data_IF_057566297820
#
_entry.id   IF_057566297820
#
_cell.length_a   1.000
_cell.length_b   1.000
_cell.length_c   1.000
_cell.angle_alpha   90.00
_cell.angle_beta   90.00
_cell.angle_gamma   90.00
#
_symmetry.space_group_name_H-M   'P 1'
#
loop_
_entity.id
_entity.type
_entity.pdbx_description
1 polymer ?
#
# COMPACT_ATOMS: atom_id res chain seq x y z
N UNK A 1 18.22 45.03 -14.36
CA UNK A 1 18.23 45.71 -12.85
C UNK A 1 17.07 46.11 -12.36
N UNK A 2 16.77 45.47 -11.15
CA UNK A 2 18.07 45.51 -9.82
C UNK A 2 17.07 43.85 -9.09
N UNK A 3 17.70 43.71 -8.43
CA UNK A 3 19.03 43.55 -7.67
C UNK A 3 19.01 44.32 -6.21
N UNK A 4 18.89 42.97 -5.35
CA UNK A 4 19.03 43.42 -4.03
C UNK A 4 19.25 42.06 -3.13
N UNK A 5 20.43 41.72 -2.77
CA UNK A 5 20.71 40.83 -2.06
C UNK A 5 20.45 40.57 -0.04
N UNK A 6 19.93 39.85 0.67
CA UNK A 6 20.40 39.84 2.28
C UNK A 6 20.97 38.06 2.29
N UNK A 7 21.41 38.58 3.32
CA UNK A 7 22.51 37.51 3.69
C UNK A 7 22.57 36.57 4.33
N UNK A 8 23.36 35.62 4.36
CA UNK A 8 23.45 34.12 4.80
C UNK A 8 23.54 34.62 6.59
N UNK A 9 23.19 33.73 7.26
CA UNK A 9 23.41 33.60 8.55
C UNK A 9 24.18 32.09 9.33
N UNK A 10 24.99 31.73 9.35
CA UNK A 10 25.86 30.78 10.21
C UNK A 10 25.89 30.70 11.18
N UNK A 11 25.60 30.17 12.14
CA UNK A 11 25.99 29.46 13.26
C UNK A 11 26.10 27.92 13.79
N UNK A 12 26.67 27.60 14.67
CA UNK A 12 27.94 28.04 15.24
C UNK A 12 28.84 26.73 15.76
N UNK A 13 29.90 26.43 15.52
CA UNK A 13 30.53 24.58 16.20
C UNK A 13 31.02 24.99 17.32
N UNK A 14 30.52 23.98 18.30
CA UNK A 14 31.09 23.89 19.77
C UNK A 14 31.34 22.60 20.03
N UNK A 15 32.63 21.98 19.31
CA UNK A 15 32.97 20.72 19.80
C UNK A 15 33.83 21.15 21.67
N UNK A 16 34.16 20.01 22.23
CA UNK A 16 34.38 20.48 23.77
C UNK A 16 34.80 19.24 24.39
N UNK A 17 36.71 19.10 24.96
CA UNK A 17 37.03 17.56 25.47
C UNK A 17 36.67 17.33 26.52
N UNK A 18 37.17 16.49 27.20
CA UNK A 18 38.12 15.58 27.83
C UNK A 18 37.58 14.21 28.31
N UNK A 19 38.69 12.84 28.71
CA UNK A 19 40.17 12.94 29.56
C UNK A 19 39.52 12.66 31.34
N UNK A 20 39.74 12.07 31.74
CA UNK A 20 41.30 11.05 31.42
C UNK A 20 40.62 10.14 33.14
N UNK A 21 41.40 9.36 33.73
CA UNK A 21 41.19 8.07 34.18
C UNK A 21 41.50 7.63 35.64
N UNK A 22 42.09 6.17 35.63
CA UNK A 22 42.16 6.09 37.55
C UNK A 22 41.11 5.49 37.42
N UNK A 23 41.16 4.15 37.70
CA UNK A 23 42.01 2.88 39.14
C UNK A 23 40.98 2.38 39.91
N UNK A 24 41.53 1.11 40.51
CA UNK A 24 42.36 0.82 40.97
C UNK A 24 41.79 -0.64 41.69
N UNK A 25 42.33 -1.72 40.78
CA UNK A 25 42.79 -3.12 42.03
C UNK A 25 43.00 -3.24 43.46
N UNK A 26 42.69 -4.29 44.12
CA UNK A 26 43.08 -5.24 44.19
C UNK A 26 42.51 -6.55 45.02
N UNK A 27 43.49 -7.71 45.07
CA UNK A 27 43.15 -9.00 45.64
C UNK A 27 42.22 -9.62 46.26
N UNK A 28 41.86 -10.78 46.57
CA UNK A 28 42.43 -12.21 46.34
C UNK A 28 41.94 -13.25 45.87
N UNK A 29 42.35 -14.70 45.81
CA UNK A 29 43.29 -15.45 46.94
C UNK A 29 44.02 -16.44 46.27
N UNK A 30 44.84 -17.56 46.79
CA UNK A 30 45.67 -18.20 46.33
C UNK A 30 44.58 -19.74 46.16
N UNK A 31 45.24 -20.98 45.10
CA UNK A 31 45.86 -21.79 45.99
C UNK A 31 46.45 -22.56 44.33
N UNK A 32 47.51 -23.63 44.28
CA UNK A 32 47.54 -24.36 43.38
C UNK A 32 47.77 -25.40 42.76
N UNK A 33 48.36 -25.96 41.54
CA UNK A 33 48.52 -27.68 41.68
C UNK A 33 49.43 -27.59 40.86
N UNK A 34 50.78 -27.71 40.90
CA UNK A 34 51.82 -28.83 40.41
C UNK A 34 51.77 -29.49 38.81
N UNK A 35 51.91 -28.91 37.95
CA UNK A 35 53.23 -30.15 37.23
C UNK A 35 53.13 -30.25 35.92
N UNK A 36 53.78 -30.31 35.22
CA UNK A 36 53.62 -31.06 33.86
C UNK A 36 54.47 -30.11 32.43
N UNK A 37 55.22 -30.41 32.21
CA UNK A 37 56.07 -29.65 30.95
C UNK A 37 56.43 -31.05 30.23
N UNK A 38 55.56 -31.11 28.71
CA UNK A 38 56.14 -31.83 27.00
C UNK A 38 55.61 -31.07 26.46
N UNK A 39 57.04 -30.23 26.10
CA UNK A 39 57.70 -30.25 24.62
C UNK A 39 56.76 -30.82 23.51
N UNK A 40 56.33 -29.25 22.70
CA UNK A 40 55.38 -29.01 21.79
C UNK A 40 56.25 -29.65 20.51
N UNK A 41 55.68 -31.38 20.01
CA UNK A 41 55.61 -31.83 18.37
C UNK A 41 54.87 -31.24 17.26
N UNK A 42 55.42 -31.24 16.26
CA UNK A 42 55.03 -30.37 15.11
C UNK A 42 54.23 -31.88 14.32
N UNK A 43 52.92 -32.22 15.15
CA UNK A 43 52.36 -33.03 13.46
C UNK A 43 50.39 -32.69 14.37
N UNK A 44 50.12 -31.87 13.61
CA UNK A 44 49.11 -32.34 11.98
C UNK A 44 47.61 -33.14 12.36
N UNK A 45 47.08 -32.50 11.93
CA UNK A 45 45.94 -32.52 11.33
C UNK A 45 44.91 -33.99 11.95
N UNK A 46 44.51 -34.17 12.96
CA UNK A 46 43.17 -34.32 13.63
C UNK A 46 42.54 -33.60 14.87
N UNK A 47 41.68 -32.54 14.04
CA UNK A 47 40.56 -32.56 15.13
C UNK A 47 39.62 -32.12 14.31
N UNK A 48 38.84 -33.11 13.15
CA UNK A 48 37.42 -33.03 12.94
C UNK A 48 36.61 -33.94 13.69
N UNK A 49 35.40 -33.82 14.25
CA UNK A 49 34.57 -34.57 14.97
C UNK A 49 34.77 -34.24 16.45
N UNK A 50 33.50 -33.21 17.03
CA UNK A 50 32.62 -33.54 18.42
C UNK A 50 32.47 -31.79 18.77
N UNK A 51 31.88 -31.35 17.59
CA UNK A 51 30.76 -29.92 17.95
C UNK A 51 29.83 -30.24 17.15
N UNK A 52 28.80 -30.64 17.40
CA UNK A 52 27.85 -31.48 16.65
C UNK A 52 26.33 -31.65 17.10
N UNK A 53 26.04 -30.65 17.98
CA UNK A 53 24.80 -30.77 18.18
C UNK A 53 24.05 -29.43 18.90
N UNK A 54 24.00 -28.32 18.34
CA UNK A 54 23.43 -26.97 18.74
C UNK A 54 23.60 -25.78 17.89
N UNK A 55 22.30 -25.75 16.91
CA UNK A 55 22.01 -24.41 16.50
C UNK A 55 21.60 -24.16 15.03
N UNK A 56 21.17 -24.98 14.83
CA UNK A 56 20.05 -24.91 12.76
C UNK A 56 18.98 -25.23 13.09
N UNK A 57 18.35 -24.70 14.15
CA UNK A 57 17.05 -24.28 14.12
C UNK A 57 16.34 -23.10 12.81
N UNK A 58 16.18 -24.17 11.74
CA UNK A 58 16.55 -23.35 10.36
C UNK A 58 14.98 -22.96 10.31
N UNK A 59 15.30 -21.42 10.43
CA UNK A 59 13.86 -20.70 10.78
C UNK A 59 12.79 -20.91 9.09
N UNK A 60 12.09 -21.90 8.88
CA UNK A 60 11.68 -22.14 7.60
C UNK A 60 10.27 -20.94 7.23
N UNK A 61 10.57 -19.68 7.28
CA UNK A 61 9.66 -18.71 6.31
C UNK A 61 8.88 -19.17 5.40
N UNK A 62 7.58 -19.73 6.15
CA UNK A 62 6.67 -19.92 4.92
C UNK A 62 6.04 -18.72 4.07
N UNK A 63 6.47 -17.57 3.06
CA UNK A 63 5.86 -16.94 2.55
C UNK A 63 4.56 -17.17 1.85
N UNK A 64 3.85 -17.47 2.88
CA UNK A 64 2.14 -17.78 2.74
C UNK A 64 2.18 -16.46 2.16
N UNK A 65 2.26 -16.51 0.31
CA UNK A 65 1.60 -16.07 -0.48
C UNK A 65 0.13 -15.42 -0.28
N UNK A 66 -0.21 -14.28 0.52
CA UNK A 66 -1.23 -13.85 1.23
C UNK A 66 -2.42 -13.76 -0.44
N UNK A 67 -3.09 -14.59 -0.38
CA UNK A 67 -4.33 -15.17 -1.46
C UNK A 67 -5.06 -14.02 -1.14
N UNK A 68 -5.19 -12.53 -2.02
CA UNK A 68 -5.70 -11.17 -2.15
C UNK A 68 -6.71 -11.36 -1.59
N UNK A 69 -7.68 -11.29 0.11
CA UNK A 69 -9.11 -11.51 -0.04
C UNK A 69 -9.97 -10.93 -1.26
N UNK A 70 -10.41 -11.65 -1.91
CA UNK A 70 -12.02 -10.89 -2.97
C UNK A 70 -12.72 -10.04 -2.15
N UNK A 71 -12.85 -8.85 -3.26
CA UNK A 71 -14.15 -8.08 -2.92
C UNK A 71 -15.14 -8.73 -3.50
N UNK A 72 -16.45 -9.02 -2.63
CA UNK A 72 -17.42 -9.33 -3.29
C UNK A 72 -18.19 -8.31 -4.02
N UNK A 73 -18.77 -9.09 -4.80
CA UNK A 73 -19.99 -7.62 -5.31
C UNK A 73 -20.79 -7.10 -4.46
N UNK A 74 -20.84 -5.91 -4.76
CA UNK A 74 -21.13 -4.96 -3.44
C UNK A 74 -22.62 -4.82 -3.50
N UNK A 75 -23.60 -5.67 -3.18
CA UNK A 75 -24.74 -5.81 -2.90
C UNK A 75 -25.78 -4.37 -2.36
N UNK A 76 -26.62 -4.13 -2.82
CA UNK A 76 -27.61 -2.91 -2.61
C UNK A 76 -26.72 -1.62 -2.59
N UNK A 77 -25.60 -1.38 -3.33
CA UNK A 77 -24.82 -0.09 -3.53
C UNK A 77 -25.62 0.79 -4.43
N UNK A 78 -27.28 0.17 -5.16
CA UNK A 78 -28.11 1.11 -5.60
C UNK A 78 -28.68 2.43 -4.74
N UNK A 79 -28.56 2.04 -3.46
CA UNK A 79 -29.17 2.92 -2.32
C UNK A 79 -28.57 3.54 -1.65
N UNK A 80 -27.05 3.59 -1.57
CA UNK A 80 -26.00 4.55 -1.41
C UNK A 80 -26.03 5.66 -2.22
N UNK A 81 -25.57 6.31 -1.56
CA UNK A 81 -25.15 7.96 -1.93
C UNK A 81 -24.99 8.19 -3.51
N UNK A 82 -25.20 8.22 -4.65
CA UNK A 82 -24.77 8.57 -5.81
C UNK A 82 -24.06 9.97 -5.52
N UNK A 83 -22.77 9.98 -6.32
CA UNK A 83 -21.96 11.45 -6.34
C UNK A 83 -21.67 11.83 -7.67
N UNK A 84 -21.81 11.04 -8.79
CA UNK A 84 -21.41 11.25 -10.09
C UNK A 84 -22.24 10.52 -10.87
N UNK A 85 -22.83 11.34 -12.54
CA UNK A 85 -23.06 11.13 -13.33
C UNK A 85 -22.04 11.53 -14.38
N UNK A 86 -21.49 10.34 -15.49
CA UNK A 86 -21.20 11.08 -16.71
C UNK A 86 -21.42 10.57 -17.68
N UNK A 87 -21.23 11.37 -19.09
CA UNK A 87 -21.73 10.01 -20.14
C UNK A 87 -20.45 10.43 -20.98
N UNK A 88 -19.83 9.17 -21.24
CA UNK A 88 -18.54 9.21 -22.65
C UNK A 88 -19.01 9.02 -23.76
N UNK A 89 -19.80 9.45 -24.57
CA UNK A 89 -20.98 8.96 -25.82
C UNK A 89 -19.99 9.21 -27.32
N UNK A 90 -18.65 9.73 -27.38
CA UNK A 90 -17.97 9.82 -28.55
C UNK A 90 -17.17 9.55 -28.35
N UNK A 91 -16.25 9.29 -29.31
CA UNK A 91 -14.55 8.62 -29.71
C UNK A 91 -14.06 10.47 -29.76
N UNK A 92 -14.18 10.80 -29.50
CA UNK A 92 -13.43 12.16 -29.62
C UNK A 92 -12.68 12.12 -27.72
N UNK A 93 -13.22 11.47 -27.31
CA UNK A 93 -12.87 11.74 -25.79
C UNK A 93 -11.80 10.48 -25.45
N UNK A 94 -10.64 10.20 -25.00
CA UNK A 94 -9.20 9.62 -25.09
C UNK A 94 -9.75 8.04 -24.17
N UNK A 95 -11.00 7.80 -23.43
CA UNK A 95 -11.27 6.52 -22.94
C UNK A 95 -12.39 6.02 -23.47
N UNK A 96 -13.05 6.13 -24.85
CA UNK A 96 -14.24 6.18 -25.40
C UNK A 96 -14.35 4.56 -25.24
N UNK A 97 -12.85 3.65 -26.00
CA UNK A 97 -13.21 2.91 -26.14
C UNK A 97 -12.89 1.73 -25.02
N UNK A 98 -12.41 2.26 -23.87
CA UNK A 98 -12.64 1.59 -22.02
C UNK A 98 -13.98 1.60 -21.68
N UNK A 99 -14.02 2.88 -21.58
CA UNK A 99 -15.30 3.28 -20.97
C UNK A 99 -16.40 4.47 -21.23
N UNK A 100 -16.69 4.09 -22.55
CA UNK A 100 -17.67 4.49 -23.21
C UNK A 100 -19.16 4.15 -23.04
N UNK A 101 -20.49 5.02 -23.03
CA UNK A 101 -21.25 4.81 -21.81
C UNK A 101 -21.84 5.64 -20.71
N UNK A 102 -22.65 5.07 -20.09
CA UNK A 102 -23.19 6.47 -18.90
C UNK A 102 -22.73 5.45 -17.65
N UNK A 103 -22.01 6.81 -16.64
CA UNK A 103 -21.35 6.38 -15.80
C UNK A 103 -22.05 6.94 -13.92
N UNK A 104 -22.38 5.71 -13.30
CA UNK A 104 -22.72 6.19 -12.36
C UNK A 104 -21.91 5.83 -11.47
N UNK A 105 -21.50 6.58 -10.17
CA UNK A 105 -20.96 6.45 -9.15
C UNK A 105 -21.40 6.68 -7.82
N UNK A 106 -21.11 5.57 -7.00
CA UNK A 106 -21.64 5.59 -5.95
C UNK A 106 -20.95 5.80 -4.66
N UNK A 107 -20.87 5.62 -3.38
CA UNK A 107 -19.62 5.92 -2.04
C UNK A 107 -20.90 5.40 -0.99
N UNK A 108 -20.40 4.51 -0.08
CA UNK A 108 -21.17 4.03 1.38
C UNK A 108 -21.05 4.87 1.91
N UNK A 109 -21.75 4.93 2.84
CA UNK A 109 -21.81 6.68 4.13
C UNK A 109 -20.33 6.19 4.90
N UNK A 110 -19.55 5.36 4.87
CA UNK A 110 -17.93 5.27 5.37
C UNK A 110 -17.51 6.03 4.56
N UNK A 111 -18.24 6.34 3.50
CA UNK A 111 -17.05 7.39 2.91
C UNK A 111 -17.69 8.69 2.37
N UNK A 112 -18.29 8.86 2.90
CA UNK A 112 -19.44 10.05 2.58
C UNK A 112 -18.79 11.25 2.87
N UNK A 113 -18.62 11.30 4.16
CA UNK A 113 -18.10 12.51 4.94
C UNK A 113 -16.23 12.65 4.60
N UNK A 114 -15.93 11.73 4.51
CA UNK A 114 -14.53 12.22 3.63
C UNK A 114 -14.72 12.75 2.45
N UNK A 115 -15.86 12.25 1.73
CA UNK A 115 -15.97 12.75 0.09
C UNK A 115 -16.45 14.10 0.33
N UNK A 116 -17.18 14.96 1.00
CA UNK A 116 -18.16 15.65 1.80
C UNK A 116 -16.31 16.79 1.91
N UNK A 117 -15.76 16.49 2.66
CA UNK A 117 -14.58 17.06 3.27
C UNK A 117 -13.50 17.43 2.48
N UNK A 118 -13.27 16.21 1.59
CA UNK A 118 -11.97 16.36 0.94
C UNK A 118 -10.57 15.96 1.47
N UNK A 119 -10.88 14.71 2.38
CA UNK A 119 -10.52 13.97 3.48
C UNK A 119 -9.81 12.43 2.90
N UNK A 120 -9.04 11.89 3.37
CA UNK A 120 -8.92 11.02 3.66
C UNK A 120 -9.58 9.76 3.91
N UNK A 121 -9.90 8.57 3.06
CA UNK A 121 -10.80 7.73 3.35
C UNK A 121 -11.12 6.80 4.41
N UNK A 122 -11.52 6.58 5.15
CA UNK A 122 -11.33 5.36 6.26
C UNK A 122 -11.71 3.78 6.01
N UNK A 123 -11.14 2.78 6.72
CA UNK A 123 -11.23 1.42 6.01
C UNK A 123 -12.69 1.07 6.11
N UNK A 124 -13.37 0.05 5.55
CA UNK A 124 -14.48 -0.17 5.15
C UNK A 124 -15.28 0.86 4.11
N UNK A 125 -14.65 2.19 3.65
CA UNK A 125 -15.24 2.86 2.65
C UNK A 125 -14.89 2.42 1.50
N UNK A 126 -16.10 2.08 0.20
CA UNK A 126 -16.41 1.54 -0.81
C UNK A 126 -17.17 2.55 -1.86
N UNK A 127 -16.05 2.60 -2.51
CA UNK A 127 -16.76 3.13 -4.62
C UNK A 127 -17.23 2.33 -5.37
N UNK A 128 -18.20 2.28 -5.85
CA UNK A 128 -18.76 1.62 -6.76
C UNK A 128 -18.64 2.51 -8.06
N UNK A 129 -18.47 1.85 -9.63
CA UNK A 129 -18.44 2.71 -10.78
C UNK A 129 -19.46 1.47 -11.45
N UNK A 130 -20.51 2.07 -12.24
CA UNK A 130 -21.78 1.24 -12.30
C UNK A 130 -21.69 1.85 -13.61
N UNK A 131 -21.44 1.30 -14.99
CA UNK A 131 -21.10 1.51 -16.30
C UNK A 131 -21.92 0.72 -17.40
N UNK A 132 -23.21 1.97 -18.10
CA UNK A 132 -23.98 1.10 -18.94
C UNK A 132 -23.40 1.62 -20.78
N UNK A 133 -23.56 0.69 -21.15
CA UNK A 133 -24.09 0.92 -22.50
C UNK A 133 -25.10 2.10 -22.51
N UNK A 134 -25.22 3.07 -23.96
CA UNK A 134 -26.30 4.01 -23.76
C UNK A 134 -26.91 3.89 -24.92
N UNK A 135 -28.07 4.48 -25.28
CA UNK A 135 -29.13 5.16 -26.48
C UNK A 135 -29.27 6.20 -26.63
N UNK A 136 -29.21 7.06 -27.72
CA UNK A 136 -29.68 8.33 -27.58
C UNK A 136 -30.81 8.45 -29.07
N UNK A 137 -31.80 8.79 -28.31
CA UNK A 137 -32.96 8.49 -29.16
C UNK A 137 -33.90 9.92 -28.78
N UNK A 138 -34.69 10.31 -30.03
CA UNK A 138 -35.67 11.47 -29.55
C UNK A 138 -35.05 13.12 -28.42
N UNK A 139 -33.60 13.08 -28.36
CA UNK A 139 -32.88 13.85 -28.03
C UNK A 139 -32.89 13.29 -26.16
N UNK A 140 -33.23 11.97 -26.03
CA UNK A 140 -32.97 11.54 -24.49
C UNK A 140 -31.61 10.82 -24.60
N UNK A 141 -31.03 10.06 -23.78
CA UNK A 141 -30.19 9.13 -23.59
C UNK A 141 -30.16 8.59 -22.21
N UNK A 142 -30.16 7.29 -22.69
CA UNK A 142 -30.70 5.55 -21.51
C UNK A 142 -29.83 4.87 -21.82
N UNK A 143 -29.96 4.67 -20.21
CA UNK A 143 -29.16 3.12 -20.52
C UNK A 143 -29.65 1.80 -20.89
N UNK A 144 -28.85 0.77 -21.68
CA UNK A 144 -28.91 0.11 -22.26
C UNK A 144 -28.46 -1.76 -21.16
N UNK A 145 -27.90 -2.28 -21.96
CA UNK A 145 -27.00 -3.20 -20.53
C UNK A 145 -25.89 -2.82 -19.67
N UNK A 146 -25.84 -3.15 -18.92
CA UNK A 146 -25.07 -2.85 -18.26
C UNK A 146 -23.25 -3.38 -18.47
N UNK A 147 -22.30 -2.71 -18.92
CA UNK A 147 -21.21 -3.17 -19.15
C UNK A 147 -20.67 -3.58 -18.01
N UNK A 148 -20.23 -2.94 -16.78
CA UNK A 148 -19.42 -3.66 -15.43
C UNK A 148 -19.94 -2.60 -14.44
N UNK A 149 -19.57 -3.30 -13.61
CA UNK A 149 -19.40 -3.01 -12.21
C UNK A 149 -17.86 -2.91 -11.86
N UNK A 150 -17.54 -1.89 -11.82
CA UNK A 150 -15.60 -1.66 -11.20
C UNK A 150 -16.34 -1.33 -9.61
N UNK A 151 -15.31 -1.70 -8.61
CA UNK A 151 -15.33 -1.46 -7.30
C UNK A 151 -13.72 -1.06 -6.50
N UNK A 152 -13.82 -0.37 -5.52
CA UNK A 152 -12.63 0.18 -5.09
C UNK A 152 -13.07 -0.26 -3.32
N UNK A 153 -11.87 -0.50 -2.60
CA UNK A 153 -12.60 -1.13 -1.24
C UNK A 153 -11.65 -0.56 -0.50
N UNK A 154 -11.13 0.73 0.73
CA UNK A 154 -10.38 0.80 1.46
C UNK A 154 -10.28 -0.29 2.56
N UNK A 155 -8.55 -1.05 2.77
CA UNK A 155 -8.38 -0.96 3.72
C UNK A 155 -7.04 -1.53 3.85
N UNK A 156 -6.16 -0.28 4.78
CA UNK A 156 -4.77 -0.14 4.61
C UNK A 156 -4.10 -0.81 4.94
N UNK A 157 -4.38 -1.79 5.82
CA UNK A 157 -3.59 -3.41 6.19
C UNK A 157 -3.16 -4.35 5.46
N UNK A 158 -4.44 -4.53 4.61
CA UNK A 158 -4.40 -5.76 3.22
C UNK A 158 -3.72 -5.25 1.62
N UNK A 159 -3.99 -3.61 1.59
CA UNK A 159 -3.73 -3.05 0.62
C UNK A 159 -2.59 -2.00 0.36
N UNK A 160 -1.40 -2.32 1.55
CA UNK A 160 -0.35 -1.31 1.48
C UNK A 160 0.15 -0.95 0.66
N UNK A 161 0.86 -1.32 -0.41
CA UNK A 161 1.25 -0.83 -1.74
C UNK A 161 0.39 -0.87 -2.59
N UNK A 162 -0.82 -0.30 -2.22
CA UNK A 162 -1.97 0.22 -3.48
C UNK A 162 -2.44 1.94 -2.76
N UNK A 163 -2.30 2.39 -1.48
CA UNK A 163 -2.42 3.41 -1.28
C UNK A 163 -3.50 2.87 -0.29
N UNK A 164 -3.94 1.68 0.08
CA UNK A 164 -4.80 1.42 0.96
C UNK A 164 -6.18 1.12 0.07
N UNK A 165 -6.12 0.78 -1.22
CA UNK A 165 -7.70 0.73 -1.79
C UNK A 165 -7.29 -0.75 -2.38
N UNK A 166 -7.93 -1.85 -2.52
CA UNK A 166 -8.35 -2.79 -3.31
C UNK A 166 -9.36 -2.46 -4.36
N UNK A 167 -9.30 -3.60 -5.30
CA UNK A 167 -9.94 -3.44 -6.53
C UNK A 167 -10.42 -4.34 -7.04
N UNK A 168 -11.71 -4.42 -7.84
CA UNK A 168 -12.10 -5.52 -8.00
C UNK A 168 -13.34 -5.12 -9.54
N UNK A 169 -13.27 -6.21 -10.80
CA UNK A 169 -13.98 -6.02 -11.85
C UNK A 169 -15.05 -7.12 -11.91
N UNK A 170 -16.61 -6.70 -12.20
CA UNK A 170 -17.21 -7.37 -12.53
C UNK A 170 -17.84 -7.26 -13.52
N UNK A 171 -17.91 -8.16 -14.56
CA UNK A 171 -18.72 -7.68 -16.11
C UNK A 171 -20.11 -8.23 -16.59
N UNK A 172 -20.71 -7.15 -16.92
CA UNK A 172 -22.49 -6.91 -17.07
C UNK A 172 -23.15 -7.25 -15.33
N UNK A 173 -24.04 -8.05 -15.05
CA UNK A 173 -24.43 -8.28 -14.15
C UNK A 173 -24.05 -10.04 -13.22
N UNK A 174 -22.31 -10.24 -13.69
CA UNK A 174 -21.47 -11.13 -13.18
C UNK A 174 -21.64 -10.87 -11.45
N UNK A 175 -21.64 -11.95 -10.67
CA UNK A 175 -21.06 -11.49 -9.23
C UNK A 175 -19.73 -11.92 -9.13
N UNK A 176 -18.70 -12.88 -10.03
CA UNK A 176 -17.56 -13.17 -9.96
C UNK A 176 -16.80 -12.14 -10.40
N UNK A 177 -15.81 -12.05 -9.45
CA UNK A 177 -14.54 -10.97 -10.00
C UNK A 177 -13.68 -11.40 -11.00
N UNK A 178 -13.33 -10.91 -11.77
CA UNK A 178 -12.57 -10.79 -13.18
C UNK A 178 -11.41 -9.60 -13.35
N UNK A 179 -10.99 -9.29 -11.89
CA UNK A 179 -9.65 -8.70 -11.79
C UNK A 179 -8.35 -9.47 -11.67
N UNK A 180 -7.77 -9.80 -12.73
CA UNK A 180 -6.14 -10.58 -12.38
C UNK A 180 -5.51 -9.54 -11.70
N UNK A 181 -4.83 -8.70 -12.28
CA UNK A 181 -4.11 -7.51 -11.45
C UNK A 181 -4.68 -6.24 -11.24
N UNK A 182 -4.59 -5.43 -10.36
CA UNK A 182 -5.19 -3.98 -9.77
C UNK A 182 -4.20 -2.99 -10.28
N UNK A 183 -3.04 -3.28 -10.79
CA UNK A 183 -1.84 -2.09 -11.14
C UNK A 183 -3.08 -1.53 -12.16
N UNK A 184 -3.23 -1.85 -13.30
CA UNK A 184 -3.64 -0.58 -14.17
C UNK A 184 -4.68 0.48 -13.45
N UNK A 185 -5.46 0.08 -12.77
CA UNK A 185 -6.38 0.46 -11.87
C UNK A 185 -5.51 1.55 -10.79
N UNK A 186 -4.60 0.89 -10.35
CA UNK A 186 -3.62 2.00 -9.35
C UNK A 186 -3.02 3.02 -10.03
N UNK A 187 -2.23 2.86 -11.17
CA UNK A 187 -1.33 3.88 -11.81
C UNK A 187 -2.51 4.83 -12.36
N UNK A 188 -3.77 4.66 -13.00
CA UNK A 188 -4.74 5.19 -13.60
C UNK A 188 -5.13 6.71 -12.43
N UNK A 189 -5.48 5.83 -11.11
CA UNK A 189 -5.89 6.61 -9.88
C UNK A 189 -4.67 7.34 -9.36
N UNK A 190 -3.47 7.13 -9.79
CA UNK A 190 -2.14 7.54 -8.68
C UNK A 190 -1.90 8.69 -9.02
N UNK A 191 -2.83 9.73 -10.23
CA UNK A 191 -2.90 11.25 -10.58
C UNK A 191 -3.68 11.68 -9.06
N UNK A 192 -4.27 11.34 -8.47
CA UNK A 192 -5.25 11.63 -7.54
C UNK A 192 -5.07 11.51 -6.31
N UNK A 193 -3.60 10.68 -6.00
CA UNK A 193 -3.25 10.54 -4.60
C UNK A 193 -2.99 11.43 -4.00
N UNK A 194 -3.59 12.76 -4.10
CA UNK A 194 -3.56 14.12 -3.35
C UNK A 194 -4.70 14.14 -2.62
N UNK A 195 -6.14 13.37 -3.05
CA UNK A 195 -7.26 13.28 -2.67
C UNK A 195 -7.43 11.97 -2.29
N UNK A 196 -6.60 10.94 -2.17
CA UNK A 196 -6.65 9.21 -1.70
C UNK A 196 -7.13 8.07 -2.70
N UNK A 197 -6.61 9.12 -4.22
CA UNK A 197 -7.10 8.09 -5.05
C UNK A 197 -8.26 8.29 -5.52
N UNK A 198 -9.31 9.22 -5.49
CA UNK A 198 -10.47 9.29 -5.66
C UNK A 198 -10.67 10.33 -6.67
N UNK A 199 -11.37 9.97 -7.96
CA UNK A 199 -11.62 11.63 -8.76
C UNK A 199 -13.11 12.09 -8.65
N UNK A 200 -13.79 11.50 -8.09
CA UNK A 200 -15.19 12.40 -7.58
C UNK A 200 -15.13 12.53 -6.64
N UNK A 201 -15.64 14.36 -6.97
CA UNK A 201 -15.83 15.23 -5.94
C UNK A 201 -17.36 14.84 -5.12
N UNK A 202 -17.58 14.92 -3.97
CA UNK A 202 -18.98 15.54 -3.89
C UNK A 202 -19.90 16.54 -4.79
N UNK A 203 -20.88 16.56 -5.25
CA UNK A 203 -22.16 17.56 -5.86
C UNK A 203 -23.17 16.84 -5.77
N UNK A 204 -23.77 17.99 -4.66
CA UNK A 204 -25.08 18.10 -4.07
C UNK A 204 -26.31 18.07 -5.11
#
# INVERSE_FOLDING_TARGET
>A
MAGTDLRLGTVGLRSGPNNRPDGQLPESLTCGHRGGETQMGLHSRVIFLVVGAAGVVLSVSFGQAQKKAPIPFPTGYRHWTHVKTMAIYGNQHPLFNHFGGLHNVYVNDAGLTSLKEGRAYPDGTVFVFDLFDIQSAQGAIETRGRKLVAVMKKNVKLNASTGGWGWEVFQGDEQKGSLQDPKPCVDCHASQKRVDYVFSTFTP
#
